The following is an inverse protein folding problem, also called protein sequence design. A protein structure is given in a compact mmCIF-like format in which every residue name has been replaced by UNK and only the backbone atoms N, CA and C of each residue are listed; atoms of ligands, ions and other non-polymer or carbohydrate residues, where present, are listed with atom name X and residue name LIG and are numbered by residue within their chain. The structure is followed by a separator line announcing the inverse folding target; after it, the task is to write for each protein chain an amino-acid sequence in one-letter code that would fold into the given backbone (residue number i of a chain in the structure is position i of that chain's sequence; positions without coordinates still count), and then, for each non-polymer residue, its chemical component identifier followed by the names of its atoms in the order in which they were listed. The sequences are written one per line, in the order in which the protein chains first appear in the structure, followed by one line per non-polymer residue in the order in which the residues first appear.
data_IF_412942139288
#
_entry.id   IF_412942139288
#
_cell.length_a   1.000
_cell.length_b   1.000
_cell.length_c   1.000
_cell.angle_alpha   90.00
_cell.angle_beta   90.00
_cell.angle_gamma   90.00
#
_symmetry.space_group_name_H-M   'P 1'
#
loop_
_entity.id
_entity.type
_entity.pdbx_description
1 polymer ?
#
# COMPACT_ATOMS: atom_id res chain seq x y z
N UNK A 1 -2.09 20.83 19.28
CA UNK A 1 -1.40 19.83 19.10
C UNK A 1 -2.01 19.43 17.37
N UNK A 2 -0.66 19.86 16.74
CA UNK A 2 -1.07 19.22 15.32
C UNK A 2 -1.95 17.77 14.99
N UNK A 3 -2.82 17.58 14.58
CA UNK A 3 -3.51 16.71 14.21
C UNK A 3 -2.06 15.89 13.28
N UNK A 4 -1.77 14.33 13.82
CA UNK A 4 -0.60 13.73 12.72
C UNK A 4 -1.44 12.90 11.99
N UNK A 5 -0.91 13.70 10.63
CA UNK A 5 -1.33 13.21 9.58
C UNK A 5 -0.88 12.07 9.20
N UNK A 6 -1.28 10.95 8.78
CA UNK A 6 -1.29 9.82 7.83
C UNK A 6 -1.41 9.80 6.92
N UNK A 7 -0.70 8.56 6.13
CA UNK A 7 -0.33 8.90 4.62
C UNK A 7 -1.57 8.72 3.66
N UNK A 8 -2.54 8.59 3.55
CA UNK A 8 -3.96 8.71 2.96
C UNK A 8 -5.11 10.51 3.54
N UNK A 9 -4.11 11.40 4.24
CA UNK A 9 -4.79 12.81 4.65
C UNK A 9 -4.29 13.79 3.67
N UNK A 10 -3.87 13.47 2.78
CA UNK A 10 -3.36 15.10 2.10
C UNK A 10 -3.59 13.97 0.65
N UNK A 11 -3.42 14.58 -0.81
CA UNK A 11 -2.95 14.50 -2.01
C UNK A 11 -1.40 14.69 -1.81
N UNK A 12 -0.88 13.85 -2.38
CA UNK A 12 0.47 13.85 -3.15
C UNK A 12 1.08 12.68 -3.97
N UNK A 13 2.18 13.07 -4.45
CA UNK A 13 3.25 12.01 -5.14
C UNK A 13 4.16 11.75 -3.85
N UNK A 14 4.98 10.61 -4.61
CA UNK A 14 6.12 10.03 -3.90
C UNK A 14 6.69 8.91 -4.39
N UNK A 15 7.85 9.38 -4.06
CA UNK A 15 8.90 8.16 -5.10
C UNK A 15 9.09 6.69 -4.24
N UNK A 16 9.06 6.09 -4.78
CA UNK A 16 9.41 4.30 -3.90
C UNK A 16 10.10 3.73 -3.83
N UNK A 17 10.93 2.88 -3.02
CA UNK A 17 12.27 2.12 -3.14
C UNK A 17 11.76 0.82 -2.15
N UNK A 18 11.70 -0.30 -3.03
CA UNK A 18 10.99 -1.52 -2.37
C UNK A 18 11.83 -2.93 -2.16
N UNK A 19 12.49 -3.22 -1.21
CA UNK A 19 12.97 -4.46 -1.31
C UNK A 19 11.40 -5.87 -1.32
N UNK A 20 11.58 -6.63 -1.89
CA UNK A 20 10.24 -7.76 -1.57
C UNK A 20 11.41 -9.24 -1.26
N UNK A 21 10.58 -9.89 -0.44
CA UNK A 21 11.49 -11.07 0.15
C UNK A 21 10.63 -12.52 -0.02
N UNK A 22 11.01 -13.23 -0.71
CA UNK A 22 9.93 -14.36 -0.86
C UNK A 22 10.03 -15.45 0.03
N UNK A 23 9.05 -16.34 0.56
CA UNK A 23 9.50 -17.80 1.18
C UNK A 23 10.81 -18.34 1.38
N UNK A 24 11.64 -18.62 0.19
CA UNK A 24 12.66 -18.78 -0.36
C UNK A 24 14.03 -17.90 0.29
N UNK A 25 13.69 -16.47 0.83
CA UNK A 25 14.82 -16.00 1.03
C UNK A 25 15.34 -14.54 0.20
N UNK A 26 14.97 -14.77 -1.16
CA UNK A 26 15.35 -14.36 -2.05
C UNK A 26 15.02 -12.74 -2.12
N UNK A 27 15.61 -11.93 -2.52
CA UNK A 27 15.78 -10.39 -2.30
C UNK A 27 15.32 -10.08 -3.84
N UNK A 28 14.30 -9.34 -4.34
CA UNK A 28 13.90 -8.32 -5.03
C UNK A 28 13.71 -7.05 -4.93
N UNK A 29 14.66 -6.35 -5.88
CA UNK A 29 14.47 -4.99 -5.28
C UNK A 29 13.42 -3.65 -6.55
N UNK A 30 12.76 -3.02 -6.51
CA UNK A 30 11.59 -2.14 -6.91
C UNK A 30 12.01 -0.57 -6.53
N UNK A 31 12.08 0.04 -7.83
CA UNK A 31 11.68 1.86 -7.52
C UNK A 31 10.16 1.79 -8.37
N UNK A 32 9.69 2.91 -8.20
CA UNK A 32 8.12 3.22 -8.18
C UNK A 32 7.62 4.55 -8.03
N UNK A 33 6.37 4.60 -7.89
CA UNK A 33 5.85 5.96 -7.81
C UNK A 33 4.32 5.81 -6.84
N UNK A 34 3.78 6.39 -6.16
CA UNK A 34 2.36 6.90 -5.58
C UNK A 34 2.07 8.05 -6.09
N UNK A 35 0.62 8.16 -6.21
CA UNK A 35 -0.02 9.09 -6.58
C UNK A 35 -1.38 9.18 -5.93
N UNK A 36 -1.25 9.66 -4.47
CA UNK A 36 -2.64 9.68 -4.08
C UNK A 36 -3.36 11.41 -4.15
N UNK A 37 -4.84 10.85 -4.37
CA UNK A 37 -5.73 12.12 -4.71
C UNK A 37 -6.63 12.16 -3.70
N UNK A 38 -7.02 13.37 -2.83
CA UNK A 38 -7.79 13.28 -2.49
C UNK A 38 -9.30 14.13 -2.18
N UNK A 39 -10.38 13.72 -2.70
CA UNK A 39 -11.28 14.47 -3.31
C UNK A 39 -12.69 13.94 -2.52
N UNK A 40 -12.83 14.40 -1.48
CA UNK A 40 -13.48 14.45 -0.39
C UNK A 40 -13.82 13.28 -0.07
N UNK A 41 -14.97 12.14 0.32
CA UNK A 41 -14.86 10.77 0.47
C UNK A 41 -13.99 9.93 0.20
N UNK A 42 -13.91 10.14 -1.33
CA UNK A 42 -13.22 9.01 -2.61
C UNK A 42 -11.51 9.39 -1.67
N UNK A 43 -10.82 8.97 -2.31
CA UNK A 43 -8.95 9.05 -2.17
C UNK A 43 -8.88 7.90 -3.51
N UNK A 44 -8.11 8.47 -4.35
CA UNK A 44 -7.70 7.51 -5.34
C UNK A 44 -5.94 6.97 -4.91
N UNK A 45 -5.52 6.15 -5.23
CA UNK A 45 -4.07 5.87 -5.19
C UNK A 45 -3.59 5.10 -6.30
N UNK A 46 -2.59 5.93 -7.08
CA UNK A 46 -2.16 5.41 -8.13
C UNK A 46 -0.69 5.09 -8.14
N UNK A 47 -1.01 3.97 -8.42
CA UNK A 47 0.83 2.93 -7.86
C UNK A 47 1.46 2.21 -9.37
N UNK A 48 2.95 2.44 -9.24
CA UNK A 48 3.42 1.59 -10.10
C UNK A 48 5.30 1.15 -9.39
N UNK A 49 5.32 -0.38 -9.78
CA UNK A 49 6.76 -0.28 -9.42
C UNK A 49 7.42 -1.32 -10.83
N UNK A 50 8.84 -0.70 -11.12
CA UNK A 50 9.63 -1.18 -11.48
C UNK A 50 10.05 -2.73 -11.08
N UNK A 51 9.66 -3.92 -11.16
CA UNK A 51 10.53 -4.91 -10.68
C UNK A 51 11.31 -5.86 -12.04
N UNK A 52 12.36 -5.86 -11.70
CA UNK A 52 13.37 -6.43 -13.04
C UNK A 52 13.16 -5.64 -14.46
N UNK A 53 12.76 -4.99 -14.51
CA UNK A 53 12.58 -4.11 -15.85
C UNK A 53 11.13 -4.12 -16.81
N UNK A 54 10.31 -4.56 -15.68
CA UNK A 54 8.75 -4.92 -15.98
C UNK A 54 7.88 -3.41 -15.06
N UNK A 55 7.10 -2.75 -15.36
CA UNK A 55 6.13 -2.15 -14.64
C UNK A 55 4.95 -2.32 -14.53
N UNK A 56 4.84 -2.78 -12.82
CA UNK A 56 3.44 -3.30 -12.61
C UNK A 56 2.57 -1.69 -11.64
N UNK A 57 1.85 -2.36 -12.20
CA UNK A 57 0.55 -1.00 -11.49
C UNK A 57 -0.50 -1.68 -11.17
N UNK A 58 -1.12 -0.16 -9.79
CA UNK A 58 -2.23 -0.84 -9.24
C UNK A 58 -2.87 0.62 -9.08
N UNK A 59 -4.55 0.41 -9.08
CA UNK A 59 -5.03 1.57 -9.18
C UNK A 59 -5.46 1.23 -7.49
N UNK A 60 -5.62 1.75 -6.81
CA UNK A 60 -6.64 1.51 -5.52
C UNK A 60 -8.01 2.89 -5.58
N UNK A 61 -9.36 2.43 -5.70
CA UNK A 61 -10.62 3.03 -4.60
C UNK A 61 -10.49 2.91 -3.58
N UNK A 62 -9.87 4.38 -2.85
CA UNK A 62 -10.56 4.01 -1.25
C UNK A 62 -11.28 5.15 -1.11
N UNK A 63 -12.50 4.54 0.01
CA UNK A 63 -13.68 4.92 -0.01
C UNK A 63 -13.39 5.34 1.62
N UNK A 64 -13.98 6.45 2.83
CA UNK A 64 -13.64 7.26 4.01
C UNK A 64 -14.74 6.48 4.92
N UNK A 65 -14.92 5.72 5.45
CA UNK A 65 -15.96 5.25 6.57
C UNK A 65 -16.23 5.92 7.60
N UNK A 66 -14.93 6.31 8.29
CA UNK A 66 -14.26 7.54 9.37
C UNK A 66 -13.32 7.87 9.47
N UNK A 67 -13.05 8.89 10.28
CA UNK A 67 -11.51 9.43 10.35
C UNK A 67 -10.51 8.60 11.19
N UNK A 68 -11.28 7.09 11.37
CA UNK A 68 -9.67 5.84 12.01
C UNK A 68 -9.95 4.71 10.89
N UNK A 69 -10.96 4.78 9.63
CA UNK A 69 -11.68 3.48 9.16
C UNK A 69 -11.81 3.95 7.58
N UNK A 70 -11.14 3.17 7.03
CA UNK A 70 -10.91 3.73 5.48
C UNK A 70 -11.57 2.05 4.72
N UNK A 71 -12.33 2.28 3.48
CA UNK A 71 -12.24 0.91 2.82
C UNK A 71 -11.84 0.71 1.54
N UNK A 72 -10.88 -0.36 1.01
CA UNK A 72 -10.76 -0.23 -0.18
C UNK A 72 -11.05 -1.13 -1.59
N UNK A 73 -11.11 -1.14 -2.91
CA UNK A 73 -10.78 -1.85 -3.82
C UNK A 73 -9.83 -1.84 -4.87
N UNK A 74 -8.93 -2.74 -5.33
CA UNK A 74 -7.99 -2.52 -6.13
C UNK A 74 -7.85 -3.62 -7.00
N UNK A 75 -7.66 -3.19 -8.57
CA UNK A 75 -7.93 -4.03 -9.55
C UNK A 75 -6.12 -4.19 -9.71
N UNK A 76 -5.15 -5.56 -9.27
CA UNK A 76 -4.35 -6.09 -9.52
C UNK A 76 -4.38 -6.90 -11.01
N UNK A 77 -3.67 -6.46 -12.37
CA UNK A 77 -3.17 -6.99 -13.18
C UNK A 77 -2.84 -8.64 -12.99
N UNK A 78 -2.42 -9.04 -12.51
CA UNK A 78 -1.33 -10.34 -12.23
C UNK A 78 -2.01 -10.82 -10.88
N UNK A 79 -2.34 -10.32 -9.97
CA UNK A 79 -3.35 -11.05 -8.70
C UNK A 79 -4.80 -10.83 -8.82
N UNK A 80 -5.28 -9.81 -9.79
CA UNK A 80 -6.83 -10.07 -9.77
C UNK A 80 -7.10 -8.54 -8.63
N UNK A 81 -8.70 -8.60 -8.63
CA UNK A 81 -9.49 -7.38 -7.36
C UNK A 81 -8.83 -8.10 -5.94
N UNK A 82 -8.07 -7.06 -5.14
CA UNK A 82 -7.96 -7.03 -3.73
C UNK A 82 -8.80 -6.28 -3.18
N UNK A 83 -9.55 -6.43 -2.06
CA UNK A 83 -10.45 -5.74 -1.57
C UNK A 83 -10.09 -5.68 0.22
N UNK A 84 -10.38 -4.64 0.78
CA UNK A 84 -9.66 -4.15 2.33
C UNK A 84 -10.12 -3.46 2.84
N UNK A 85 -9.29 -3.37 3.98
CA UNK A 85 -9.53 -2.14 5.07
C UNK A 85 -7.93 -1.42 5.59
N UNK A 86 -7.87 0.00 5.64
CA UNK A 86 -7.39 0.58 5.99
C UNK A 86 -7.47 1.34 7.99
N UNK A 87 -7.13 0.84 8.70
CA UNK A 87 -7.13 1.46 9.59
C UNK A 87 -6.50 2.27 10.40
N UNK A 88 -6.37 3.33 11.12
CA UNK A 88 -5.57 4.39 11.21
C UNK A 88 -5.46 4.67 12.66
N UNK A 89 -4.26 4.04 12.90
CA UNK A 89 -4.10 5.42 14.45
C UNK A 89 -2.52 6.28 14.68
N UNK A 90 -3.06 7.44 14.84
CA UNK A 90 -2.18 8.72 14.36
C UNK A 90 -1.57 8.45 12.80
N UNK A 91 -0.50 8.69 13.04
CA UNK A 91 0.55 8.67 11.79
C UNK A 91 0.60 7.33 11.36
N UNK A 92 -0.34 6.20 11.53
CA UNK A 92 -0.36 4.81 11.63
C UNK A 92 -1.45 4.57 10.70
N UNK A 93 -0.94 3.67 9.12
CA UNK A 93 -1.68 2.77 8.71
C UNK A 93 -1.96 1.29 8.72
N UNK A 94 -2.53 0.57 9.30
CA UNK A 94 -2.69 -0.76 9.10
C UNK A 94 -3.74 -1.37 7.87
N UNK A 95 -3.12 -1.79 6.84
CA UNK A 95 -4.25 -2.75 5.55
C UNK A 95 -3.97 -3.82 6.14
N UNK A 96 -5.05 -4.39 6.17
CA UNK A 96 -5.79 -5.51 5.55
C UNK A 96 -6.32 -6.30 4.96
N UNK A 97 -6.19 -6.92 3.88
CA UNK A 97 -6.87 -7.39 2.42
C UNK A 97 -6.62 -8.90 2.09
N UNK A 98 -7.55 -9.15 1.35
CA UNK A 98 -7.64 -10.52 0.38
C UNK A 98 -8.13 -10.38 -1.04
N UNK A 99 -7.61 -11.02 -1.78
CA UNK A 99 -7.59 -11.05 -3.17
C UNK A 99 -8.88 -12.65 -3.69
N UNK A 100 -9.72 -11.66 -4.76
CA UNK A 100 -11.07 -12.34 -5.15
C UNK A 100 -11.01 -13.71 -5.53
N UNK A 101 -11.57 -14.22 -5.51
CA UNK A 101 -11.42 -15.82 -6.17
C UNK A 101 -10.40 -16.49 -6.09
N UNK A 102 -10.01 -16.38 -4.78
CA UNK A 102 -8.63 -17.16 -4.03
C UNK A 102 -8.31 -17.13 -2.76
N UNK A 103 -7.32 -17.66 -2.18
CA UNK A 103 -6.98 -18.31 -0.96
C UNK A 103 -5.75 -17.17 -0.62
N UNK A 104 -5.29 -15.94 -1.22
CA UNK A 104 -4.41 -14.97 -1.27
C UNK A 104 -5.11 -14.08 -0.44
N UNK A 105 -4.10 -13.54 0.86
CA UNK A 105 -4.59 -12.78 1.80
C UNK A 105 -3.33 -11.97 2.11
N UNK A 106 -3.57 -10.59 2.82
CA UNK A 106 -1.90 -9.99 3.38
C UNK A 106 -2.87 -8.83 4.33
N UNK A 107 -1.36 -8.46 4.72
CA UNK A 107 -1.22 -7.06 5.34
C UNK A 107 -0.63 -6.13 5.18
N UNK A 108 -0.83 -4.61 5.29
CA UNK A 108 0.78 -3.52 5.33
C UNK A 108 0.60 -3.01 6.68
N UNK A 109 1.46 -2.08 7.00
CA UNK A 109 1.91 -1.34 8.17
C UNK A 109 2.69 -0.08 7.68
N UNK A 110 1.98 0.74 7.22
CA UNK A 110 2.30 1.97 7.11
C UNK A 110 3.03 3.31 8.09
N UNK A 111 4.07 3.42 8.44
CA UNK A 111 4.51 4.58 9.31
C UNK A 111 4.67 5.92 8.92
N UNK A 112 4.09 6.74 8.62
CA UNK A 112 4.56 8.17 7.57
C UNK A 112 5.60 8.92 8.90
N UNK A 113 6.07 9.47 8.45
CA UNK A 113 7.00 10.57 9.73
C UNK A 113 7.12 11.86 8.46
N UNK A 114 6.67 12.62 8.58
CA UNK A 114 6.65 14.18 7.77
C UNK A 114 6.06 13.61 6.31
N UNK A 115 7.55 14.09 5.43
CA UNK A 115 7.63 13.93 4.37
C UNK A 115 7.80 12.15 3.34
N UNK A 116 7.81 11.43 4.38
CA UNK A 116 8.82 9.91 4.05
C UNK A 116 7.73 8.99 4.87
N UNK A 117 7.36 7.85 4.18
CA UNK A 117 6.89 6.96 4.57
C UNK A 117 8.03 5.45 4.76
N UNK A 118 7.59 4.75 6.26
CA UNK A 118 8.16 3.38 6.09
C UNK A 118 6.62 2.62 5.76
N UNK A 119 6.93 1.71 5.03
CA UNK A 119 5.94 0.44 5.02
C UNK A 119 6.51 -0.93 5.01
N UNK A 120 5.63 -1.86 5.61
CA UNK A 120 5.89 -3.13 5.65
C UNK A 120 5.14 -4.25 5.46
N UNK A 121 5.17 -4.91 4.72
CA UNK A 121 3.69 -5.87 3.99
C UNK A 121 4.28 -7.29 4.22
N UNK A 122 3.15 -8.01 4.00
CA UNK A 122 3.25 -9.49 3.39
C UNK A 122 2.04 -10.00 3.00
N UNK A 123 2.21 -10.97 1.84
CA UNK A 123 1.19 -11.97 1.86
C UNK A 123 1.07 -13.25 1.33
N UNK A 124 0.46 -13.83 2.11
CA UNK A 124 0.29 -14.89 2.11
C UNK A 124 -0.85 -16.15 1.29
N UNK A 125 -0.52 -17.41 1.00
CA UNK A 125 -1.73 -18.30 0.14
C UNK A 125 -2.10 -19.36 1.29
N UNK A 126 -3.52 -18.80 1.60
CA UNK A 126 -3.78 -19.16 2.38
C UNK A 126 -2.98 -19.28 4.06
N UNK A 127 -2.60 -20.45 4.87
CA UNK A 127 -1.49 -20.31 5.84
C UNK A 127 -0.18 -20.06 5.43
N UNK A 128 0.20 -20.02 4.54
CA UNK A 128 1.68 -20.08 3.97
C UNK A 128 2.42 -18.66 3.34
N UNK A 129 3.56 -18.49 4.24
CA UNK A 129 4.01 -17.01 3.39
C UNK A 129 4.79 -17.02 1.69
N UNK A 130 3.97 -16.50 1.44
CA UNK A 130 4.54 -16.35 -0.03
C UNK A 130 5.95 -14.63 -0.04
N UNK A 131 5.55 -13.87 0.46
CA UNK A 131 6.26 -12.55 -0.14
C UNK A 131 6.38 -11.49 1.18
N UNK A 132 7.59 -11.26 1.29
CA UNK A 132 7.43 -9.95 2.44
C UNK A 132 7.55 -8.78 2.03
N UNK A 133 7.60 -7.35 2.08
CA UNK A 133 8.24 -6.21 1.64
C UNK A 133 8.29 -5.13 2.46
N UNK A 134 9.56 -4.26 2.53
CA UNK A 134 9.90 -3.12 3.00
C UNK A 134 9.67 -2.16 2.10
N UNK A 135 9.00 -0.85 1.56
CA UNK A 135 9.14 -0.12 0.91
C UNK A 135 9.29 1.29 1.61
N UNK A 136 10.22 2.28 1.21
CA UNK A 136 10.26 3.43 1.49
C UNK A 136 10.08 3.94 0.38
N UNK A 137 8.86 5.67 1.05
CA UNK A 137 8.28 6.43 0.02
C UNK A 137 8.97 8.07 0.66
N UNK A 138 9.21 8.47 -0.33
CA UNK A 138 9.59 10.18 -0.44
C UNK A 138 9.06 11.31 -1.02
N UNK A 139 8.52 11.72 -0.20
CA UNK A 139 7.49 12.80 -1.10
C UNK A 139 8.05 13.30 -2.36
N UNK A 140 7.23 13.55 -3.29
CA UNK A 140 7.90 14.15 -4.32
C UNK A 140 7.61 15.70 -4.33
N UNK A 141 8.81 16.79 -4.26
CA UNK A 141 8.29 18.31 -4.33
C UNK A 141 7.61 19.03 -5.04
#
# INVERSE_FOLDING_TARGET
MRAEKHLLSDSAEWMTNSEFVDKDGNILRAIGEAKIIVEGPEIINETWACVEGKRICNCYRIEKESDLKYHFECQNPELGKQTGDFNVDRNIVYSKFTVSDSSLNGFEIIVKDDDECTIYGTLYDGPNLLNTWRTIMVKMQ
#
